data_IF_167192422090
#
_entry.id   IF_167192422090
#
_cell.length_a   1.000
_cell.length_b   1.000
_cell.length_c   1.000
_cell.angle_alpha   90.00
_cell.angle_beta   90.00
_cell.angle_gamma   90.00
#
_symmetry.space_group_name_H-M   'P 1'
#
loop_
_entity.id
_entity.type
_entity.pdbx_description
1 polymer ?
#
# COMPACT_ATOMS: atom_id res chain seq x y z
N UNK A 1 9.98 -21.92 6.77
CA UNK A 1 10.27 -22.30 5.26
C UNK A 1 11.61 -20.87 4.55
N UNK A 2 12.81 -21.66 4.34
CA UNK A 2 13.45 -20.79 3.88
C UNK A 2 13.69 -20.91 2.58
N UNK A 3 13.29 -20.01 1.17
CA UNK A 3 13.59 -19.81 0.35
C UNK A 3 15.05 -19.94 -0.69
N UNK A 4 15.70 -20.52 -1.87
CA UNK A 4 16.93 -20.50 -2.25
C UNK A 4 17.26 -18.84 -2.92
N UNK A 5 16.93 -17.76 -2.33
CA UNK A 5 16.48 -16.35 -2.83
C UNK A 5 17.49 -16.13 -2.06
N UNK A 6 18.60 -15.10 -2.37
CA UNK A 6 19.58 -13.99 -1.93
C UNK A 6 18.73 -12.70 -2.04
N UNK A 7 18.18 -12.18 -0.73
CA UNK A 7 17.23 -10.52 -0.85
C UNK A 7 18.12 -9.78 -0.93
N UNK A 8 19.26 -9.97 -0.67
CA UNK A 8 20.29 -8.72 -0.95
C UNK A 8 20.94 -8.25 -2.24
N UNK A 9 20.45 -9.52 -2.75
CA UNK A 9 20.93 -9.40 -4.39
C UNK A 9 19.85 -9.12 -5.22
N UNK A 10 18.66 -8.34 -4.54
CA UNK A 10 17.58 -7.95 -5.11
C UNK A 10 17.51 -6.22 -5.90
N UNK A 11 17.81 -6.27 -7.31
CA UNK A 11 17.60 -4.17 -7.45
C UNK A 11 16.60 -3.88 -7.34
N UNK A 12 16.76 -2.72 -7.23
CA UNK A 12 14.83 -2.22 -7.91
C UNK A 12 15.29 -1.93 -9.34
N UNK A 13 13.56 -2.13 -9.33
CA UNK A 13 13.30 -2.22 -10.89
C UNK A 13 13.23 -3.77 -11.78
N UNK A 14 14.03 -4.84 -10.50
CA UNK A 14 14.10 -6.17 -11.40
C UNK A 14 12.69 -6.83 -11.31
N UNK A 15 11.98 -7.27 -12.46
CA UNK A 15 11.03 -8.70 -12.49
C UNK A 15 11.64 -10.08 -11.78
N UNK A 16 11.27 -10.54 -11.21
CA UNK A 16 11.40 -12.16 -11.00
C UNK A 16 10.66 -12.93 -11.89
N UNK A 17 11.08 -13.31 -13.11
CA UNK A 17 10.04 -13.82 -13.97
C UNK A 17 9.50 -15.79 -13.28
N UNK A 18 8.37 -15.92 -13.91
CA UNK A 18 8.03 -17.79 -13.22
C UNK A 18 8.94 -18.19 -13.41
N UNK A 19 10.01 -18.50 -14.34
CA UNK A 19 11.20 -19.22 -14.34
C UNK A 19 11.85 -19.31 -13.19
N UNK A 20 12.67 -18.29 -12.78
CA UNK A 20 13.00 -17.62 -11.37
C UNK A 20 12.05 -18.17 -9.81
N UNK A 21 10.66 -18.09 -10.18
CA UNK A 21 9.87 -18.28 -9.24
C UNK A 21 9.63 -19.43 -9.11
N UNK A 22 9.85 -20.43 -10.52
CA UNK A 22 9.84 -21.90 -10.51
C UNK A 22 10.57 -22.70 -9.12
N UNK A 23 11.88 -22.34 -9.62
CA UNK A 23 13.59 -22.60 -8.66
C UNK A 23 13.18 -22.25 -7.69
N UNK A 24 12.60 -21.16 -7.09
CA UNK A 24 12.52 -20.49 -5.71
C UNK A 24 11.68 -21.59 -5.05
N UNK A 25 10.33 -21.72 -5.75
CA UNK A 25 9.40 -22.04 -5.01
C UNK A 25 9.22 -24.04 -5.42
N UNK A 26 10.02 -24.53 -5.79
CA UNK A 26 10.30 -25.89 -6.60
C UNK A 26 9.02 -26.28 -6.84
N UNK A 27 8.21 -25.92 -7.69
CA UNK A 27 6.89 -26.18 -8.14
C UNK A 27 6.84 -25.38 -9.37
N UNK A 28 6.12 -25.98 -10.33
CA UNK A 28 5.91 -25.39 -11.51
C UNK A 28 4.67 -24.58 -11.28
N UNK A 29 4.95 -23.70 -12.30
CA UNK A 29 3.39 -22.63 -12.66
C UNK A 29 2.15 -22.63 -13.01
N UNK A 30 2.30 -24.11 -14.28
CA UNK A 30 1.31 -25.04 -14.87
C UNK A 30 0.62 -25.79 -13.68
N UNK A 31 0.94 -26.09 -12.90
CA UNK A 31 0.62 -27.38 -12.20
C UNK A 31 0.24 -26.48 -10.88
N UNK A 32 0.51 -25.60 -10.20
CA UNK A 32 0.51 -24.79 -9.03
C UNK A 32 -1.11 -24.81 -9.03
N UNK A 33 -1.67 -24.91 -7.49
CA UNK A 33 -2.78 -24.46 -7.03
C UNK A 33 -2.14 -23.03 -5.75
N UNK A 34 -1.55 -23.24 -5.86
CA UNK A 34 -1.13 -21.86 -4.41
C UNK A 34 -0.28 -21.13 -4.91
N UNK A 35 0.15 -20.85 -6.56
CA UNK A 35 0.64 -20.40 -6.67
C UNK A 35 0.73 -18.71 -6.36
N UNK A 36 -0.43 -18.09 -5.94
CA UNK A 36 -0.69 -16.49 -5.77
C UNK A 36 -0.13 -16.61 -4.16
N UNK A 37 -0.64 -17.73 -3.56
CA UNK A 37 -0.20 -17.70 -1.92
C UNK A 37 1.15 -17.78 -1.79
N UNK A 38 1.85 -18.39 -2.33
CA UNK A 38 3.41 -18.63 -2.36
C UNK A 38 4.24 -17.17 -3.10
N UNK A 39 3.73 -16.67 -3.97
CA UNK A 39 3.75 -15.45 -4.25
C UNK A 39 3.76 -14.26 -3.39
N UNK A 40 2.48 -13.96 -2.46
CA UNK A 40 2.56 -13.12 -1.25
C UNK A 40 2.89 -13.53 0.09
N UNK A 41 3.66 -15.10 0.36
CA UNK A 41 4.25 -15.38 1.16
C UNK A 41 5.97 -15.06 1.13
N UNK A 42 6.57 -14.86 -0.29
CA UNK A 42 7.54 -14.52 -0.59
C UNK A 42 7.55 -13.04 -0.39
N UNK A 43 6.79 -12.48 -0.97
CA UNK A 43 6.77 -11.02 -1.22
C UNK A 43 6.67 -10.25 0.54
N UNK A 44 5.93 -11.06 0.94
CA UNK A 44 5.79 -10.59 2.60
C UNK A 44 7.37 -10.89 3.54
N UNK A 45 8.11 -11.84 2.95
CA UNK A 45 9.87 -12.16 3.95
C UNK A 45 10.37 -11.48 2.76
N UNK A 46 10.68 -10.50 1.47
CA UNK A 46 11.02 -9.58 0.86
C UNK A 46 11.28 -8.71 1.98
N UNK A 47 9.84 -8.10 2.12
CA UNK A 47 9.60 -6.31 2.95
C UNK A 47 10.07 -6.83 4.46
N UNK A 48 10.04 -8.17 4.80
CA UNK A 48 10.25 -8.45 6.45
C UNK A 48 11.87 -7.95 6.84
N UNK A 49 12.77 -8.92 5.33
CA UNK A 49 14.55 -8.72 5.34
C UNK A 49 14.67 -7.12 4.46
N UNK A 50 14.18 -6.19 4.05
CA UNK A 50 14.29 -5.57 2.99
C UNK A 50 13.62 -4.12 3.06
N UNK A 51 13.38 -3.46 4.17
CA UNK A 51 12.54 -2.54 4.14
C UNK A 51 12.95 -1.29 3.32
N UNK A 52 14.09 -1.21 2.50
CA UNK A 52 15.00 -0.34 1.39
C UNK A 52 13.83 -0.63 0.31
N UNK A 53 13.21 -1.67 -0.31
CA UNK A 53 12.92 -1.79 -1.58
C UNK A 53 10.93 -2.49 -1.10
N UNK A 54 10.29 -2.02 -2.22
CA UNK A 54 9.09 -2.41 -2.44
C UNK A 54 9.13 -3.19 -3.38
N UNK A 55 8.11 -4.32 -2.82
CA UNK A 55 7.59 -5.40 -3.84
C UNK A 55 6.47 -5.53 -4.76
N UNK A 56 5.98 -5.95 -5.53
CA UNK A 56 4.57 -5.83 -6.00
C UNK A 56 4.05 -7.26 -6.79
N UNK A 57 3.39 -7.48 -6.71
CA UNK A 57 2.67 -8.69 -7.83
C UNK A 57 1.95 -8.43 -8.75
N UNK A 58 2.93 -8.95 -10.06
CA UNK A 58 2.35 -8.07 -11.31
C UNK A 58 2.25 -9.61 -12.08
N UNK A 59 1.01 -9.95 -11.54
CA UNK A 59 0.00 -11.10 -12.34
C UNK A 59 0.57 -12.10 -11.52
N UNK A 60 1.28 -13.08 -11.93
CA UNK A 60 2.20 -14.53 -11.76
C UNK A 60 3.77 -14.26 -11.11
N UNK A 61 4.45 -13.02 -11.46
CA UNK A 61 5.37 -12.78 -11.14
C UNK A 61 5.71 -11.72 -10.10
N UNK A 62 6.84 -11.22 -9.47
CA UNK A 62 7.57 -10.45 -8.16
C UNK A 62 7.74 -9.34 -9.20
N UNK A 63 7.71 -7.84 -9.29
CA UNK A 63 8.12 -6.96 -9.29
C UNK A 63 8.77 -6.12 -8.25
N UNK A 64 9.99 -5.75 -8.61
CA UNK A 64 10.84 -4.48 -7.43
C UNK A 64 10.97 -3.44 -8.02
N UNK A 65 10.61 -2.73 -7.10
CA UNK A 65 9.70 -1.13 -7.92
C UNK A 65 11.11 -0.34 -7.51
N UNK A 66 11.13 0.11 -8.73
CA UNK A 66 12.18 1.38 -8.74
C UNK A 66 11.61 3.20 -7.33
N UNK A 67 12.27 3.64 -7.13
CA UNK A 67 12.05 4.75 -6.49
C UNK A 67 10.93 5.59 -6.93
N UNK A 68 10.87 5.77 -7.46
CA UNK A 68 9.43 6.81 -8.21
C UNK A 68 8.31 5.96 -8.10
N UNK A 69 8.21 4.42 -8.29
CA UNK A 69 7.33 3.64 -8.59
C UNK A 69 6.32 3.17 -7.11
N UNK A 70 7.69 3.14 -6.36
CA UNK A 70 7.57 2.61 -4.87
C UNK A 70 7.34 4.33 -4.04
N UNK A 71 7.31 5.07 -4.60
CA UNK A 71 6.77 6.92 -4.36
C UNK A 71 5.84 6.92 -4.39
N UNK A 72 5.08 6.37 -5.67
CA UNK A 72 3.68 6.47 -5.93
C UNK A 72 2.71 5.44 -5.29
N UNK A 73 3.18 4.20 -5.14
CA UNK A 73 2.47 2.78 -4.98
C UNK A 73 2.26 3.10 -3.49
N UNK A 74 3.06 3.42 -2.73
CA UNK A 74 2.99 3.70 -1.45
C UNK A 74 2.27 4.57 -0.49
N UNK A 75 2.31 6.10 -1.36
CA UNK A 75 1.36 7.07 -1.67
C UNK A 75 -0.09 6.84 -2.08
N UNK A 76 -0.37 5.99 -2.82
CA UNK A 76 -1.57 5.17 -3.12
C UNK A 76 -2.13 4.29 -1.64
N UNK A 77 -1.23 3.71 -1.35
CA UNK A 77 -1.75 2.45 -0.22
C UNK A 77 -2.15 3.71 0.87
N UNK A 78 -1.12 4.58 1.63
CA UNK A 78 -1.25 5.19 2.46
C UNK A 78 -2.67 6.05 2.28
N UNK A 79 -3.22 6.23 1.14
CA UNK A 79 -4.31 6.95 0.82
C UNK A 79 -5.46 6.23 0.80
N UNK A 80 -5.50 4.99 0.34
CA UNK A 80 -6.60 3.66 0.64
C UNK A 80 -7.04 3.73 2.57
N UNK A 81 -5.41 3.67 2.85
CA UNK A 81 -5.81 3.11 4.56
C UNK A 81 -6.20 4.39 5.09
N UNK A 82 -6.12 5.56 4.62
CA UNK A 82 -6.46 6.81 5.41
C UNK A 82 -8.28 7.11 5.51
N UNK A 83 -8.29 6.63 4.12
CA UNK A 83 -9.98 6.30 3.66
C UNK A 83 -10.60 5.38 4.15
N UNK A 84 -10.19 4.18 4.79
CA UNK A 84 -10.42 3.17 4.98
C UNK A 84 -10.95 3.36 6.65
N UNK A 85 -9.71 4.05 7.48
CA UNK A 85 -9.79 4.53 8.41
C UNK A 85 -10.78 5.37 9.33
N UNK A 86 -10.96 6.63 7.94
CA UNK A 86 -12.07 7.36 7.93
C UNK A 86 -13.25 6.71 8.15
N UNK A 87 -14.02 5.84 7.29
CA UNK A 87 -14.70 5.03 7.15
C UNK A 87 -15.32 4.24 8.23
N UNK A 88 -14.35 3.76 8.49
CA UNK A 88 -14.74 2.92 10.18
C UNK A 88 -14.62 3.48 11.13
N UNK A 89 -14.17 4.98 11.52
CA UNK A 89 -14.55 6.11 12.44
C UNK A 89 -15.57 6.70 12.30
N UNK A 90 -16.28 6.56 11.28
CA UNK A 90 -17.93 6.93 11.18
C UNK A 90 -18.82 6.04 11.27
N UNK A 91 -18.73 4.79 10.87
CA UNK A 91 -19.18 3.62 11.13
C UNK A 91 -19.08 3.05 12.81
N UNK A 92 -18.43 3.26 13.31
CA UNK A 92 -18.09 3.26 14.67
C UNK A 92 -19.06 4.45 15.85
N UNK A 93 -18.54 5.78 14.89
CA UNK A 93 -20.00 6.61 15.45
C UNK A 93 -21.23 6.22 15.41
N UNK A 94 -21.83 5.82 14.59
CA UNK A 94 -23.35 5.09 14.34
C UNK A 94 -23.53 3.98 15.28
N UNK A 95 -22.88 3.50 15.65
CA UNK A 95 -23.40 2.12 16.80
C UNK A 95 -23.92 2.65 17.65
N UNK A 96 -25.44 2.30 18.34
CA UNK A 96 -26.40 2.66 18.95
C UNK A 96 -26.12 1.92 20.15
N UNK A 97 -25.04 2.92 21.08
CA UNK A 97 -24.55 2.12 22.74
C UNK A 97 -25.86 2.06 23.59
N UNK A 98 -27.20 2.12 23.13
CA UNK A 98 -28.10 1.40 23.79
C UNK A 98 -28.20 0.33 23.59
N UNK A 99 -27.78 -0.23 22.41
CA UNK A 99 -27.80 -1.30 22.84
C UNK A 99 -26.56 -3.26 22.95
N UNK A 100 -25.78 -1.87 23.75
CA UNK A 100 -24.64 -2.76 24.34
C UNK A 100 -24.57 -2.48 25.92
N UNK A 101 -24.09 -3.97 26.40
CA UNK A 101 -24.01 -3.95 28.04
C UNK A 101 -22.73 -3.05 28.29
N UNK A 102 -22.81 -2.97 29.77
CA UNK A 102 -21.98 -1.99 30.20
C UNK A 102 -20.40 -2.36 30.01
N UNK A 103 -19.70 -3.73 29.85
CA UNK A 103 -18.79 -3.83 29.17
C UNK A 103 -18.26 -3.50 27.71
N UNK A 104 -19.07 -4.07 26.96
CA UNK A 104 -19.05 -3.47 26.00
C UNK A 104 -19.30 -1.82 25.53
N UNK A 105 -19.82 -1.30 26.38
CA UNK A 105 -20.23 0.28 26.36
C UNK A 105 -18.52 0.65 26.49
N UNK A 106 -18.35 0.46 27.23
CA UNK A 106 -16.90 0.63 27.86
C UNK A 106 -15.69 0.84 26.65
N UNK A 107 -15.22 -0.68 25.81
CA UNK A 107 -15.06 -1.09 24.97
C UNK A 107 -14.81 -0.51 23.92
N UNK A 108 -16.14 -0.68 23.47
CA UNK A 108 -16.76 0.52 22.45
C UNK A 108 -16.43 1.96 22.47
N UNK A 109 -16.35 2.53 23.88
CA UNK A 109 -15.73 3.97 24.28
C UNK A 109 -14.07 4.36 23.68
N UNK A 110 -13.57 3.48 24.39
CA UNK A 110 -12.04 3.25 23.92
C UNK A 110 -11.64 2.95 22.64
N UNK A 111 -12.52 2.24 21.66
CA UNK A 111 -12.23 2.28 20.21
C UNK A 111 -12.73 2.87 19.71
N UNK A 112 -13.81 4.04 20.14
CA UNK A 112 -14.05 5.47 19.35
C UNK A 112 -13.22 6.48 19.31
N UNK A 113 -12.89 6.37 20.90
CA UNK A 113 -11.41 7.65 21.53
C UNK A 113 -10.08 7.05 20.44
N UNK A 114 -9.60 5.91 20.07
CA UNK A 114 -8.47 5.52 19.46
C UNK A 114 -8.86 6.04 17.78
N UNK A 115 -10.39 5.96 17.30
CA UNK A 115 -10.07 5.66 16.02
C UNK A 115 -10.89 7.39 15.31
N UNK A 116 -11.27 7.96 16.46
CA UNK A 116 -11.32 9.35 16.37
C UNK A 116 -10.01 9.96 16.15
N UNK A 117 -9.31 9.73 17.31
CA UNK A 117 -8.06 10.20 17.31
C UNK A 117 -7.21 10.02 15.95
N UNK A 118 -7.25 8.71 15.53
CA UNK A 118 -6.60 8.63 14.29
C UNK A 118 -6.94 9.82 12.96
N UNK A 119 -8.32 9.42 12.93
CA UNK A 119 -8.94 10.38 11.81
C UNK A 119 -9.14 11.73 12.12
N UNK A 120 -8.20 12.24 12.98
CA UNK A 120 -8.59 13.82 13.40
C UNK A 120 -7.05 14.31 13.15
N UNK A 121 -6.10 13.24 13.25
CA UNK A 121 -4.66 13.41 12.17
C UNK A 121 -4.36 13.26 11.16
N UNK A 122 -5.27 12.61 10.27
CA UNK A 122 -5.21 12.37 8.46
C UNK A 122 -6.37 13.26 8.16
N UNK A 123 -7.15 13.95 8.86
CA UNK A 123 -7.87 15.78 8.71
C UNK A 123 -6.86 16.59 8.91
N UNK A 124 -6.74 16.66 9.56
CA UNK A 124 -5.30 17.61 10.35
C UNK A 124 -3.80 17.43 9.02
N UNK A 125 -3.57 16.37 9.17
CA UNK A 125 -2.66 16.08 8.01
C UNK A 125 -2.68 16.94 6.58
N UNK A 126 -4.30 16.47 6.16
CA UNK A 126 -4.51 17.00 4.47
C UNK A 126 -4.92 18.77 4.89
N UNK A 127 -5.23 19.03 5.68
CA UNK A 127 -5.14 20.34 5.99
C UNK A 127 -4.25 20.88 5.81
N UNK A 128 -2.89 20.87 6.06
CA UNK A 128 -1.76 21.44 6.60
C UNK A 128 -1.15 21.03 4.71
N UNK A 129 -1.32 19.81 4.15
CA UNK A 129 -0.61 19.32 2.62
C UNK A 129 -1.16 20.40 1.93
N UNK A 130 -2.77 20.92 2.05
CA UNK A 130 -3.08 21.62 0.97
C UNK A 130 -2.71 23.49 1.33
N UNK A 131 -2.34 23.72 2.28
CA UNK A 131 -1.68 25.27 3.09
C UNK A 131 -0.49 25.19 2.60
N UNK A 132 -0.08 23.84 2.07
CA UNK A 132 1.71 24.56 1.68
C UNK A 132 2.02 25.59 0.27
N UNK A 133 2.62 26.59 0.36
CA UNK A 133 2.86 27.44 -0.78
C UNK A 133 3.41 26.32 -2.07
N UNK A 134 2.87 25.96 -2.56
CA UNK A 134 3.57 25.19 -3.85
C UNK A 134 2.31 24.42 -4.94
N UNK A 135 1.18 24.19 -4.25
CA UNK A 135 0.13 23.47 -4.62
C UNK A 135 -0.58 24.17 -6.16
N UNK A 136 0.31 25.50 -6.21
CA UNK A 136 -0.01 26.12 -7.87
C UNK A 136 1.09 25.72 -9.03
N UNK A 137 1.66 24.50 -8.65
CA UNK A 137 2.60 24.28 -9.62
C UNK A 137 1.60 23.64 -11.38
N UNK A 138 2.09 24.51 -12.47
CA UNK A 138 1.39 24.64 -13.36
C UNK A 138 0.88 23.40 -13.63
N UNK A 139 -0.06 22.31 -14.09
CA UNK A 139 0.17 21.50 -15.01
C UNK A 139 0.84 21.61 -15.97
N UNK A 140 1.69 20.52 -16.00
CA UNK A 140 2.58 20.43 -17.58
C UNK A 140 1.64 20.00 -18.51
N UNK A 141 0.13 20.14 -18.82
CA UNK A 141 -0.48 19.91 -20.02
C UNK A 141 -0.85 20.68 -20.91
N UNK A 142 -0.24 21.67 -20.49
CA UNK A 142 -0.38 23.22 -21.86
C UNK A 142 0.76 23.63 -22.08
N UNK A 143 2.07 22.99 -22.28
CA UNK A 143 3.21 23.60 -23.14
C UNK A 143 3.33 22.64 -24.91
N UNK A 144 2.31 21.67 -25.37
CA UNK A 144 2.92 21.04 -26.14
C UNK A 144 1.47 21.35 -27.58
N UNK A 145 1.47 23.20 -27.45
CA UNK A 145 0.85 23.20 -28.77
C UNK A 145 0.57 24.34 -29.22
N UNK A 146 1.73 25.48 -29.71
CA UNK A 146 1.60 26.57 -30.36
C UNK A 146 3.28 27.09 -30.45
N UNK A 147 3.78 25.93 -31.94
CA UNK A 147 4.84 26.36 -32.81
C UNK A 147 4.76 25.61 -33.67
N UNK A 148 3.63 25.96 -34.66
CA UNK A 148 3.98 25.06 -36.40
C UNK A 148 2.94 26.76 -36.90
N UNK A 149 3.08 27.81 -36.90
CA UNK A 149 2.31 28.30 -38.43
C UNK A 149 3.23 29.87 -38.71
N UNK A 150 4.03 29.51 -39.13
CA UNK A 150 5.12 30.92 -39.45
C UNK A 150 5.47 30.20 -40.98
#
# INVERSE_FOLDING_TARGET
MQYPLDFSALDKGQLLEIETLEAVFAQRYETSNDWDLQLMKLQGLIHAHRSDITVTIDRDRLRVLTDAEASEHNAQLVARGARLIMSRNERLLSVDRGQLDADQSIEHDRRVLVSSALAAGIAESRRRIVALPGNGLPRRSQQLGMEEIA
#
